data_IF_344227420527
#
_entry.id   IF_344227420527
#
_cell.length_a   1.000
_cell.length_b   1.000
_cell.length_c   1.000
_cell.angle_alpha   90.00
_cell.angle_beta   90.00
_cell.angle_gamma   90.00
#
_symmetry.space_group_name_H-M   'P 1'
#
loop_
_entity.id
_entity.type
_entity.pdbx_description
1 polymer ?
#
# COMPACT_ATOMS: atom_id res chain seq x y z
N UNK A 1 -14.70 1.50 10.65
CA UNK A 1 -16.05 2.03 11.09
C UNK A 1 -16.86 2.46 10.62
N UNK A 2 -17.10 3.28 9.56
CA UNK A 2 -18.19 3.32 8.32
C UNK A 2 -18.73 2.49 8.07
N UNK A 3 -18.39 1.06 7.89
CA UNK A 3 -18.63 -0.16 6.98
C UNK A 3 -19.41 -1.15 8.22
N UNK A 4 -19.18 -1.09 9.15
CA UNK A 4 -19.64 -1.77 10.50
C UNK A 4 -21.27 -0.87 10.88
N UNK A 5 -20.82 0.39 11.05
CA UNK A 5 -21.73 1.55 11.46
C UNK A 5 -22.98 1.39 10.39
N UNK A 6 -22.30 0.74 9.29
CA UNK A 6 -23.68 0.82 7.89
C UNK A 6 -24.14 -0.35 7.82
N UNK A 7 -23.95 -1.32 8.73
CA UNK A 7 -23.95 -2.59 8.65
C UNK A 7 -24.55 -2.88 10.01
N UNK A 8 -24.51 -1.94 11.00
CA UNK A 8 -25.15 -1.77 12.47
C UNK A 8 -24.38 -3.04 13.09
N UNK A 9 -23.14 -3.36 13.04
CA UNK A 9 -22.24 -4.19 14.03
C UNK A 9 -21.00 -3.70 14.82
N UNK A 10 -21.22 -3.90 16.07
CA UNK A 10 -20.79 -3.61 17.00
C UNK A 10 -19.24 -4.48 17.38
N UNK A 11 -18.19 -3.46 17.00
CA UNK A 11 -16.55 -4.33 17.74
C UNK A 11 -16.46 -4.78 18.89
N UNK A 12 -16.05 -5.96 19.54
CA UNK A 12 -15.58 -6.06 20.81
C UNK A 12 -14.27 -6.99 20.61
N UNK A 13 -13.03 -5.71 21.14
CA UNK A 13 -11.56 -6.24 21.91
C UNK A 13 -11.36 -6.89 22.47
N UNK A 14 -11.67 -8.09 22.91
CA UNK A 14 -11.63 -9.14 24.36
C UNK A 14 -9.96 -8.39 24.93
N UNK A 15 -9.19 -8.44 24.40
CA UNK A 15 -7.71 -8.26 24.96
C UNK A 15 -7.34 -6.81 25.35
N UNK A 16 -7.87 -6.29 24.21
CA UNK A 16 -8.04 -4.62 24.43
C UNK A 16 -8.94 -4.17 25.30
N UNK A 17 -10.02 -4.88 25.88
CA UNK A 17 -11.51 -4.45 26.19
C UNK A 17 -12.02 -2.98 25.89
N UNK A 18 -12.22 -2.90 24.15
CA UNK A 18 -12.52 -2.10 23.48
C UNK A 18 -13.94 -2.73 23.15
N UNK A 19 -15.03 -1.79 23.60
CA UNK A 19 -16.61 -2.15 23.16
C UNK A 19 -16.86 -0.61 22.25
N UNK A 20 -17.15 -0.67 20.91
CA UNK A 20 -17.70 0.14 20.20
C UNK A 20 -19.46 0.07 20.28
N UNK A 21 -19.86 -0.95 21.31
CA UNK A 21 -21.40 -0.49 21.58
C UNK A 21 -21.57 0.65 22.66
N UNK A 22 -19.88 1.29 23.11
CA UNK A 22 -20.67 2.36 24.21
C UNK A 22 -19.85 3.31 23.43
N UNK A 23 -20.12 4.23 23.84
CA UNK A 23 -19.35 6.43 23.50
C UNK A 23 -17.79 5.82 24.09
N UNK A 24 -17.40 5.58 25.01
CA UNK A 24 -16.00 5.27 25.14
C UNK A 24 -15.60 4.50 23.88
N UNK A 25 -16.18 3.38 23.93
CA UNK A 25 -14.97 2.25 23.04
C UNK A 25 -15.18 2.74 21.29
N UNK A 26 -16.13 3.92 21.09
CA UNK A 26 -16.27 4.34 19.71
C UNK A 26 -15.20 5.46 19.55
N UNK A 27 -15.17 6.72 20.89
CA UNK A 27 -14.09 7.15 20.88
C UNK A 27 -12.66 6.99 20.73
N UNK A 28 -12.30 5.66 21.14
CA UNK A 28 -11.01 5.47 21.92
C UNK A 28 -11.24 4.81 20.11
N UNK A 29 -11.53 3.85 19.34
CA UNK A 29 -11.49 2.81 18.33
C UNK A 29 -11.12 4.17 17.54
N UNK A 30 -12.15 5.43 17.37
CA UNK A 30 -11.67 6.58 16.37
C UNK A 30 -10.19 6.84 16.50
N UNK A 31 -9.99 7.46 17.68
CA UNK A 31 -8.53 7.70 18.12
C UNK A 31 -7.47 6.64 17.41
N UNK A 32 -8.12 5.43 17.81
CA UNK A 32 -6.77 4.42 17.10
C UNK A 32 -6.83 4.05 15.84
N UNK A 33 -7.90 4.64 14.77
CA UNK A 33 -8.37 4.32 13.47
C UNK A 33 -7.16 5.85 12.76
N UNK A 34 -7.15 7.23 13.71
CA UNK A 34 -6.76 8.12 13.24
C UNK A 34 -4.72 7.57 13.30
N UNK A 35 -4.75 6.85 14.63
CA UNK A 35 -3.37 6.56 14.66
C UNK A 35 -3.00 5.98 13.87
N UNK A 36 -3.73 4.55 13.44
CA UNK A 36 -3.06 3.72 12.19
C UNK A 36 -3.06 4.52 10.79
N UNK A 37 -3.86 5.18 10.85
CA UNK A 37 -3.70 5.76 9.31
C UNK A 37 -2.25 7.04 9.21
N UNK A 38 -1.92 7.61 10.69
CA UNK A 38 -0.49 8.18 10.63
C UNK A 38 0.43 7.58 10.57
N UNK A 39 0.47 6.35 10.72
CA UNK A 39 1.55 5.22 10.56
C UNK A 39 1.73 4.83 9.67
N UNK A 40 0.72 4.37 9.01
CA UNK A 40 0.60 4.01 7.84
C UNK A 40 1.60 4.66 6.35
N UNK A 41 1.02 6.27 6.40
CA UNK A 41 1.82 7.69 6.07
C UNK A 41 3.06 7.66 6.54
N UNK A 42 3.39 7.54 7.78
CA UNK A 42 5.16 7.99 8.45
C UNK A 42 5.88 6.21 7.51
N UNK A 43 5.29 5.20 7.47
CA UNK A 43 5.95 3.75 6.98
C UNK A 43 5.87 4.57 5.25
N UNK A 44 5.31 4.54 4.64
CA UNK A 44 4.71 4.87 3.38
C UNK A 44 6.22 6.26 2.59
N UNK A 45 6.11 7.33 3.39
CA UNK A 45 7.32 8.04 3.34
C UNK A 45 8.26 7.76 3.50
N UNK A 46 8.72 6.97 4.62
CA UNK A 46 9.87 6.41 4.80
C UNK A 46 10.76 5.19 3.26
N UNK A 47 9.45 4.59 2.91
CA UNK A 47 9.54 3.93 1.77
C UNK A 47 9.68 4.50 0.45
N UNK A 48 9.23 5.71 0.40
CA UNK A 48 9.45 6.63 -0.81
C UNK A 48 11.07 7.70 -0.58
N UNK A 49 10.72 7.73 0.90
CA UNK A 49 12.58 8.43 0.42
C UNK A 49 13.32 7.16 0.69
N UNK A 50 13.39 6.30 0.55
CA UNK A 50 14.77 4.84 0.44
C UNK A 50 14.29 4.79 -0.83
N UNK A 51 13.45 4.91 -1.65
CA UNK A 51 13.33 4.63 -2.86
C UNK A 51 14.24 6.03 -3.70
N UNK A 52 14.05 6.74 -3.48
CA UNK A 52 15.04 8.19 -4.32
C UNK A 52 16.27 7.79 -3.90
N UNK A 53 16.47 7.47 -2.88
CA UNK A 53 18.06 7.45 -2.18
C UNK A 53 18.66 6.34 -3.12
N UNK A 54 17.40 5.22 -3.59
CA UNK A 54 18.18 4.02 -4.39
C UNK A 54 18.13 4.29 -5.67
N UNK A 55 17.33 5.12 -6.24
CA UNK A 55 17.13 5.94 -7.56
C UNK A 55 18.93 6.63 -7.77
N UNK A 56 18.87 7.56 -7.01
CA UNK A 56 20.61 8.33 -6.83
C UNK A 56 22.02 7.41 -7.31
N UNK A 57 21.19 6.08 -6.42
CA UNK A 57 22.85 5.78 -6.24
C UNK A 57 22.74 4.31 -7.73
N UNK A 58 21.59 4.77 -8.78
CA UNK A 58 21.56 4.22 -10.35
C UNK A 58 21.45 2.41 -10.05
N UNK A 59 20.45 2.38 -8.95
CA UNK A 59 20.10 1.03 -8.88
C UNK A 59 18.63 1.08 -9.41
N UNK A 60 18.63 -0.11 -10.35
CA UNK A 60 16.85 -0.38 -10.97
C UNK A 60 16.64 -0.87 -9.75
N UNK A 61 15.19 -0.47 -9.57
CA UNK A 61 14.19 -0.92 -8.73
C UNK A 61 13.09 -1.55 -9.92
N UNK A 62 12.24 -2.58 -8.88
CA UNK A 62 10.80 -3.16 -9.88
C UNK A 62 11.39 -4.28 -10.20
N UNK A 63 10.63 -5.00 -11.45
CA UNK A 63 10.36 -6.15 -12.53
C UNK A 63 11.87 -5.91 -12.71
N UNK A 64 12.83 -6.88 -13.25
CA UNK A 64 13.68 -6.66 -14.39
C UNK A 64 12.75 -6.73 -15.87
N UNK A 65 13.45 -5.77 -16.88
CA UNK A 65 13.02 -5.28 -18.11
C UNK A 65 13.79 -7.26 -18.89
N UNK A 66 13.37 -8.06 -18.63
CA UNK A 66 14.10 -9.32 -19.45
C UNK A 66 13.68 -9.28 -21.11
N UNK A 67 14.21 -8.64 -21.96
CA UNK A 67 14.29 -8.55 -23.29
C UNK A 67 14.66 -10.03 -24.11
N UNK A 68 14.00 -10.87 -23.57
CA UNK A 68 15.04 -11.86 -23.69
C UNK A 68 14.71 -12.33 -25.53
N UNK A 69 13.85 -11.38 -26.27
CA UNK A 69 13.80 -11.53 -27.32
C UNK A 69 13.67 -10.40 -28.19
N UNK A 70 14.57 -9.45 -27.96
CA UNK A 70 14.55 -7.77 -28.48
C UNK A 70 15.14 -8.26 -29.99
N UNK A 71 16.17 -9.11 -30.34
CA UNK A 71 17.00 -8.70 -31.48
C UNK A 71 15.88 -9.27 -32.40
N UNK A 72 14.82 -10.33 -31.97
CA UNK A 72 13.64 -11.46 -33.10
C UNK A 72 12.71 -9.92 -33.34
N UNK A 73 12.44 -9.20 -32.28
CA UNK A 73 11.20 -8.19 -32.18
C UNK A 73 11.76 -6.99 -33.62
N UNK A 74 13.05 -6.81 -33.36
CA UNK A 74 13.70 -5.76 -33.97
C UNK A 74 13.91 -6.43 -35.59
N UNK A 75 14.09 -7.65 -35.61
CA UNK A 75 14.47 -8.24 -37.01
C UNK A 75 13.06 -8.21 -37.93
N UNK A 76 11.74 -8.86 -37.11
CA UNK A 76 10.66 -8.87 -37.80
C UNK A 76 9.80 -7.46 -38.09
N UNK A 77 10.11 -6.17 -37.43
CA UNK A 77 10.21 -5.11 -37.34
C UNK A 77 10.91 -4.15 -38.62
N UNK A 78 11.82 -4.73 -38.87
CA UNK A 78 12.85 -4.30 -40.31
C UNK A 78 12.90 -4.91 -41.23
N UNK A 79 12.12 -5.93 -41.27
CA UNK A 79 12.06 -7.13 -42.54
C UNK A 79 10.68 -7.49 -42.48
N UNK A 80 9.82 -6.92 -42.13
CA UNK A 80 8.18 -7.16 -42.28
C UNK A 80 8.21 -6.14 -43.69
N UNK A 81 8.19 -6.56 -44.68
CA UNK A 81 7.51 -6.13 -45.52
C UNK A 81 6.02 -5.72 -45.57
N UNK A 82 5.67 -4.79 -45.83
CA UNK A 82 3.97 -4.59 -45.84
C UNK A 82 3.83 -4.75 -47.88
#
# INVERSE_FOLDING_TARGET
>A
MEEFSERNINFISLQNNIDTSTSMGKFFFTIMSAFAEMEAELIRERVLSGLDAAKENVKTIGRPIENKHIDKVIDDYLNTSL
#
